data_IF_654155550514
#
_entry.id   IF_654155550514
#
_cell.length_a   1.000
_cell.length_b   1.000
_cell.length_c   1.000
_cell.angle_alpha   90.00
_cell.angle_beta   90.00
_cell.angle_gamma   90.00
#
_symmetry.space_group_name_H-M   'P 1'
#
loop_
_entity.id
_entity.type
_entity.pdbx_description
1 polymer ?
#
# COMPACT_ATOMS: atom_id res chain seq x y z
N UNK A 1 31.96 -21.50 54.78
CA UNK A 1 31.21 -22.37 54.50
C UNK A 1 29.53 -22.07 54.43
N UNK A 2 29.05 -22.91 53.98
CA UNK A 2 27.69 -22.80 54.00
C UNK A 2 26.42 -21.05 54.42
N UNK A 3 25.80 -20.89 53.96
CA UNK A 3 24.24 -21.46 53.53
C UNK A 3 23.58 -20.66 52.46
N UNK A 4 23.13 -21.68 51.48
CA UNK A 4 21.92 -21.07 50.29
C UNK A 4 20.82 -20.32 51.32
N UNK A 5 20.07 -19.79 50.92
CA UNK A 5 18.60 -19.75 50.42
C UNK A 5 18.03 -19.71 49.20
N UNK A 6 17.26 -20.29 48.56
CA UNK A 6 16.37 -20.02 47.54
C UNK A 6 15.06 -19.26 48.41
N UNK A 7 14.50 -18.89 47.81
CA UNK A 7 12.90 -18.57 47.59
C UNK A 7 12.55 -18.49 46.39
N UNK A 8 11.86 -19.03 45.93
CA UNK A 8 10.52 -19.05 44.51
C UNK A 8 9.48 -18.74 45.37
N UNK A 9 8.66 -17.55 45.13
CA UNK A 9 7.04 -17.15 45.41
C UNK A 9 6.27 -16.18 44.68
N UNK A 10 5.51 -16.98 43.99
CA UNK A 10 4.40 -16.19 43.23
C UNK A 10 3.84 -15.06 43.76
N UNK A 11 3.54 -14.07 43.59
CA UNK A 11 2.23 -13.44 43.20
C UNK A 11 2.05 -11.77 42.15
N UNK A 12 0.88 -12.26 41.52
CA UNK A 12 0.71 -11.10 40.83
C UNK A 12 0.19 -10.32 41.53
N UNK A 13 0.73 -8.96 40.97
CA UNK A 13 -0.30 -7.63 40.62
C UNK A 13 -0.82 -6.95 40.28
N UNK A 14 -1.58 -7.76 39.50
CA UNK A 14 -2.34 -6.47 38.21
C UNK A 14 -2.41 -5.10 38.71
N UNK A 15 -1.03 -4.33 38.23
CA UNK A 15 -1.61 -2.90 38.65
C UNK A 15 -2.38 -2.12 37.28
N UNK A 16 -3.69 -2.10 37.29
CA UNK A 16 -4.53 -1.08 36.66
C UNK A 16 -3.78 -0.06 36.56
N UNK A 17 -3.69 0.95 36.07
CA UNK A 17 -3.05 1.95 36.01
C UNK A 17 -3.60 2.79 34.51
N UNK A 18 -4.86 3.39 34.50
CA UNK A 18 -5.18 4.11 33.68
C UNK A 18 -4.40 5.88 33.88
N UNK A 19 -3.90 6.12 32.88
CA UNK A 19 -3.19 7.88 32.62
C UNK A 19 -1.87 7.50 32.87
N UNK A 20 -0.72 8.31 32.36
CA UNK A 20 -0.67 9.52 31.68
C UNK A 20 0.60 9.33 30.45
N UNK A 21 0.15 9.77 29.22
CA UNK A 21 1.05 10.96 28.26
C UNK A 21 2.30 10.22 27.83
N UNK A 22 2.36 9.45 27.14
CA UNK A 22 3.35 8.68 25.78
C UNK A 22 3.32 9.92 25.13
N UNK A 23 4.51 10.92 24.62
CA UNK A 23 4.42 11.54 23.65
C UNK A 23 4.58 10.61 22.56
N UNK A 24 3.41 11.05 21.51
CA UNK A 24 3.99 10.05 20.16
C UNK A 24 5.00 11.26 19.25
N UNK A 25 5.95 10.59 19.60
CA UNK A 25 7.14 10.71 18.36
C UNK A 25 7.14 10.23 16.86
N UNK A 26 5.82 10.91 16.12
CA UNK A 26 5.43 10.16 14.77
C UNK A 26 6.76 10.23 14.15
N UNK A 27 7.68 9.23 13.96
CA UNK A 27 8.76 9.38 13.14
C UNK A 27 8.10 8.94 11.52
N UNK A 28 7.63 10.24 10.98
CA UNK A 28 7.54 9.61 9.53
C UNK A 28 8.83 9.19 9.01
N UNK A 29 9.36 7.97 8.80
CA UNK A 29 10.38 7.25 7.87
C UNK A 29 10.34 8.37 6.63
N UNK A 30 11.05 8.31 6.25
CA UNK A 30 10.81 8.75 4.55
C UNK A 30 10.98 7.52 3.98
N UNK A 31 9.98 7.00 3.12
CA UNK A 31 10.19 6.12 2.56
C UNK A 31 11.21 6.44 1.10
N UNK A 32 12.05 5.86 1.20
CA UNK A 32 13.23 6.27 -0.52
C UNK A 32 12.51 5.52 -1.14
N UNK A 33 11.92 6.28 -2.33
CA UNK A 33 11.67 5.45 -3.32
C UNK A 33 12.57 5.40 -4.08
N UNK A 34 13.05 4.62 -4.50
CA UNK A 34 13.87 4.26 -5.90
C UNK A 34 13.43 4.33 -7.65
N UNK A 35 13.68 4.78 -8.10
CA UNK A 35 13.88 5.01 -9.20
C UNK A 35 14.43 3.53 -9.92
N UNK A 36 13.28 2.96 -10.85
CA UNK A 36 13.34 1.06 -11.59
C UNK A 36 13.50 1.78 -12.99
N UNK A 37 15.20 1.37 -13.53
CA UNK A 37 15.02 1.67 -14.91
C UNK A 37 14.47 0.76 -15.49
N UNK A 38 13.34 1.12 -16.69
CA UNK A 38 12.50 0.22 -17.77
C UNK A 38 13.14 -0.96 -18.17
N UNK A 39 13.07 -2.24 -18.54
CA UNK A 39 13.41 -3.13 -18.94
C UNK A 39 12.34 -3.09 -20.93
N UNK A 40 11.71 -2.49 -20.61
CA UNK A 40 10.84 -2.44 -22.06
C UNK A 40 10.10 -1.13 -22.41
N UNK A 41 9.39 -0.53 -23.05
CA UNK A 41 8.85 0.75 -23.15
C UNK A 41 7.74 1.10 -22.35
N UNK A 42 7.41 2.40 -22.87
CA UNK A 42 5.72 2.90 -22.59
C UNK A 42 4.95 2.71 -23.11
N UNK A 43 5.21 1.94 -24.66
CA UNK A 43 4.35 2.02 -25.24
C UNK A 43 3.53 0.50 -25.68
N UNK A 44 5.04 -0.28 -24.93
CA UNK A 44 4.69 -1.54 -24.33
C UNK A 44 3.88 -2.10 -23.47
N UNK A 45 4.10 -1.66 -22.29
CA UNK A 45 3.44 -0.96 -21.11
C UNK A 45 1.75 -0.76 -21.65
N UNK A 46 1.39 0.15 -22.36
CA UNK A 46 0.07 0.88 -22.50
C UNK A 46 -0.48 -0.55 -23.08
N UNK A 47 0.10 -1.20 -24.50
CA UNK A 47 -0.76 -2.17 -24.73
C UNK A 47 -0.92 -3.53 -23.63
N UNK A 48 0.41 -3.89 -22.86
CA UNK A 48 -0.33 -4.68 -21.42
C UNK A 48 -1.57 -4.04 -20.79
N UNK A 49 -1.63 -3.32 -20.79
CA UNK A 49 -2.52 -2.53 -19.27
C UNK A 49 -3.74 -2.39 -20.35
N UNK A 50 -4.25 -2.04 -21.49
CA UNK A 50 -4.86 -1.90 -22.42
C UNK A 50 -5.59 -3.21 -22.40
N UNK A 51 -4.93 -4.34 -22.83
CA UNK A 51 -5.10 -5.62 -22.62
C UNK A 51 -5.36 -6.53 -21.20
N UNK A 52 -5.35 -5.72 -20.30
CA UNK A 52 -5.55 -6.59 -18.89
C UNK A 52 -6.78 -5.67 -18.52
N UNK A 53 -7.04 -4.53 -18.93
CA UNK A 53 -8.58 -3.89 -18.67
C UNK A 53 -9.81 -3.80 -19.94
N UNK A 54 -9.71 -4.77 -20.79
CA UNK A 54 -10.22 -5.06 -22.04
C UNK A 54 -11.89 -5.86 -21.66
N UNK A 55 -12.01 -6.17 -20.55
CA UNK A 55 -12.60 -7.27 -19.56
C UNK A 55 -13.53 -6.38 -18.84
N UNK A 56 -13.39 -5.15 -18.56
CA UNK A 56 -14.01 -4.57 -17.31
C UNK A 56 -15.23 -3.80 -17.78
N UNK A 57 -16.50 -3.72 -17.53
CA UNK A 57 -17.33 -2.43 -17.61
C UNK A 57 -16.89 -1.61 -17.19
N UNK A 58 -17.67 -0.91 -18.13
CA UNK A 58 -17.82 0.52 -17.93
C UNK A 58 -15.98 1.75 -18.06
N UNK A 59 -15.52 0.75 -18.88
CA UNK A 59 -14.21 1.77 -19.08
C UNK A 59 -14.19 2.35 -19.88
N UNK A 60 -14.27 4.24 -19.69
CA UNK A 60 -14.09 5.12 -20.36
C UNK A 60 -12.68 5.84 -21.16
N UNK A 61 -11.71 5.77 -20.16
CA UNK A 61 -10.63 6.34 -20.52
C UNK A 61 -9.63 5.24 -19.99
N UNK A 62 -8.27 5.32 -20.29
CA UNK A 62 -6.63 4.57 -19.74
C UNK A 62 -5.75 5.16 -20.21
N UNK A 63 -5.50 6.11 -19.44
CA UNK A 63 -4.07 6.48 -18.89
C UNK A 63 -3.22 5.99 -18.66
N UNK A 64 -1.73 5.87 -19.34
CA UNK A 64 -0.59 5.27 -18.94
C UNK A 64 1.07 6.34 -19.16
N UNK A 65 1.35 5.87 -17.89
CA UNK A 65 2.41 7.00 -17.80
C UNK A 65 3.52 5.90 -16.93
N UNK A 66 4.65 6.64 -16.95
CA UNK A 66 6.01 5.93 -16.68
C UNK A 66 6.02 6.42 -14.84
N UNK A 67 5.77 6.02 -13.60
CA UNK A 67 6.32 5.80 -12.62
C UNK A 67 7.87 5.75 -12.11
N UNK A 68 8.01 5.87 -10.90
CA UNK A 68 9.70 6.05 -10.11
C UNK A 68 10.19 3.67 -10.57
N UNK A 69 8.62 3.30 -9.73
CA UNK A 69 8.99 1.69 -9.72
C UNK A 69 8.34 1.12 -10.72
N UNK A 70 6.92 1.65 -10.78
CA UNK A 70 6.19 1.23 -12.17
C UNK A 70 5.79 2.01 -13.14
N UNK A 71 5.53 1.27 -13.96
CA UNK A 71 4.16 2.06 -15.20
C UNK A 71 3.15 2.31 -14.13
N UNK A 72 2.47 3.51 -14.58
CA UNK A 72 0.70 3.64 -13.91
C UNK A 72 -0.29 3.51 -15.02
N UNK A 73 -1.06 3.08 -14.65
CA UNK A 73 -2.49 2.73 -15.53
C UNK A 73 -3.33 3.49 -14.88
N UNK A 74 -4.07 4.37 -15.03
CA UNK A 74 -4.97 5.22 -15.00
C UNK A 74 -6.43 4.99 -15.73
N UNK A 75 -7.14 3.68 -15.19
CA UNK A 75 -8.26 3.65 -15.71
C UNK A 75 -9.64 4.36 -15.01
N UNK A 76 -10.37 4.68 -16.35
CA UNK A 76 -11.44 6.13 -16.09
C UNK A 76 -13.07 5.19 -15.69
N UNK A 77 -13.35 4.37 -14.95
CA UNK A 77 -14.76 4.06 -14.93
C UNK A 77 -15.85 5.02 -14.31
N UNK A 78 -16.62 4.71 -15.75
CA UNK A 78 -18.39 5.49 -15.37
C UNK A 78 -19.11 4.70 -14.45
N UNK A 79 -19.15 5.30 -13.55
CA UNK A 79 -20.13 4.39 -12.58
C UNK A 79 -21.90 4.89 -12.59
N UNK A 80 -22.51 3.73 -12.53
CA UNK A 80 -23.85 3.87 -12.46
C UNK A 80 -24.16 5.17 -11.23
N UNK A 81 -24.85 5.98 -11.59
CA UNK A 81 -25.32 7.41 -10.54
C UNK A 81 -24.57 8.16 -11.13
N UNK A 82 -23.67 8.29 -11.72
CA UNK A 82 -22.84 9.46 -12.46
C UNK A 82 -21.53 10.08 -12.03
N UNK A 83 -20.55 9.18 -10.96
CA UNK A 83 -19.54 9.35 -10.67
C UNK A 83 -18.96 8.70 -11.19
N UNK A 84 -17.70 9.31 -11.74
CA UNK A 84 -16.05 8.84 -12.10
C UNK A 84 -15.15 8.16 -11.21
N UNK A 85 -14.81 7.15 -10.89
CA UNK A 85 -14.21 6.33 -10.61
C UNK A 85 -12.82 6.29 -11.08
N UNK A 86 -11.92 6.21 -10.68
CA UNK A 86 -10.34 5.88 -10.85
C UNK A 86 -9.73 5.00 -10.53
N UNK A 87 -9.62 3.86 -11.50
CA UNK A 87 -8.58 2.56 -11.11
C UNK A 87 -7.10 3.14 -11.30
N UNK A 88 -6.30 2.77 -10.47
CA UNK A 88 -4.71 2.90 -10.63
C UNK A 88 -4.02 1.41 -10.93
N UNK A 89 -3.59 1.02 -11.97
CA UNK A 89 -2.79 0.02 -12.22
C UNK A 89 -1.45 -0.15 -12.38
N UNK A 90 -1.12 -0.72 -11.36
CA UNK A 90 1.09 -0.62 -11.22
C UNK A 90 1.67 -1.79 -12.09
N UNK A 91 1.97 -1.43 -13.27
CA UNK A 91 2.58 -2.33 -14.06
C UNK A 91 4.51 -2.82 -13.91
N UNK A 92 5.00 -3.93 -13.15
CA UNK A 92 6.25 -4.07 -12.86
C UNK A 92 7.54 -3.67 -14.20
N UNK A 93 8.06 -3.20 -13.96
CA UNK A 93 8.92 -2.26 -15.03
C UNK A 93 10.02 -2.56 -15.72
N UNK A 94 10.24 -4.36 -14.80
CA UNK A 94 11.75 -5.42 -14.88
C UNK A 94 11.04 -6.80 -16.04
N UNK A 95 9.96 -6.99 -15.47
CA UNK A 95 9.28 -8.48 -15.91
C UNK A 95 7.97 -9.04 -16.63
N UNK A 96 7.00 -7.55 -16.38
CA UNK A 96 6.02 -7.80 -16.70
C UNK A 96 5.12 -8.28 -16.10
N UNK A 97 5.56 -9.12 -15.18
CA UNK A 97 4.45 -10.22 -14.28
C UNK A 97 3.93 -9.51 -13.31
N UNK A 98 3.94 -8.55 -12.60
CA UNK A 98 3.27 -7.72 -11.63
C UNK A 98 2.48 -6.43 -11.94
N UNK A 99 0.96 -6.98 -12.29
CA UNK A 99 0.10 -6.06 -12.24
C UNK A 99 -1.06 -5.87 -10.91
N UNK A 100 -0.61 -4.79 -10.01
CA UNK A 100 -1.30 -4.34 -9.22
C UNK A 100 -2.71 -3.55 -9.40
N UNK A 101 -3.95 -4.21 -8.99
CA UNK A 101 -4.70 -3.29 -9.35
C UNK A 101 -5.29 -2.60 -7.75
N UNK A 102 -5.58 -1.03 -8.26
CA UNK A 102 -5.60 -0.44 -6.65
C UNK A 102 -7.03 0.43 -6.90
N UNK A 103 -8.21 0.67 -6.26
CA UNK A 103 -8.86 1.60 -6.19
C UNK A 103 -8.25 2.96 -5.77
N UNK A 104 -8.18 4.07 -6.44
CA UNK A 104 -8.01 5.17 -6.15
C UNK A 104 -8.18 5.85 -4.61
N UNK A 105 -7.85 5.47 -3.16
CA UNK A 105 -8.03 5.31 -2.26
C UNK A 105 -7.03 5.01 -0.91
N UNK A 106 -5.85 4.82 -1.43
CA UNK A 106 -5.02 3.99 -0.77
C UNK A 106 -3.74 4.93 0.02
N UNK A 107 -4.46 6.69 -0.20
CA UNK A 107 -4.03 7.63 0.75
C UNK A 107 -5.03 7.83 1.88
N UNK A 108 -6.42 7.39 2.04
CA UNK A 108 -7.01 7.95 2.94
C UNK A 108 -7.11 6.62 4.31
N UNK A 109 -6.78 5.96 4.24
CA UNK A 109 -7.34 4.87 5.33
C UNK A 109 -6.31 4.79 6.34
N UNK A 110 -5.93 6.16 6.85
CA UNK A 110 -5.62 6.33 8.37
C UNK A 110 -6.49 5.64 9.36
N UNK A 111 -7.33 5.10 9.20
CA UNK A 111 -8.18 4.23 9.59
C UNK A 111 -7.84 2.71 9.84
N UNK A 112 -7.00 2.25 8.67
CA UNK A 112 -6.82 1.10 9.28
C UNK A 112 -5.33 0.75 9.48
N UNK A 113 -4.92 1.93 10.43
CA UNK A 113 -3.58 1.69 11.00
C UNK A 113 -4.10 1.97 12.54
N UNK A 114 -5.10 1.51 12.86
CA UNK A 114 -5.91 1.50 14.41
C UNK A 114 -6.36 0.00 14.52
N UNK A 115 -5.94 -1.17 14.92
CA UNK A 115 -6.05 -2.19 15.84
C UNK A 115 -5.23 -1.88 17.03
#
# INVERSE_FOLDING_TARGET
MKKIILTLGLSSLLIVSCGTAGKNTSSSIPVKTEYIKPAYSLQEAEKIIRDYVKGMHMVSDVKVYEGKKYYIGEVYIKDYNGFDTVRKIYLSKRDKSVILPTMAETYDYKYMQTK
#
